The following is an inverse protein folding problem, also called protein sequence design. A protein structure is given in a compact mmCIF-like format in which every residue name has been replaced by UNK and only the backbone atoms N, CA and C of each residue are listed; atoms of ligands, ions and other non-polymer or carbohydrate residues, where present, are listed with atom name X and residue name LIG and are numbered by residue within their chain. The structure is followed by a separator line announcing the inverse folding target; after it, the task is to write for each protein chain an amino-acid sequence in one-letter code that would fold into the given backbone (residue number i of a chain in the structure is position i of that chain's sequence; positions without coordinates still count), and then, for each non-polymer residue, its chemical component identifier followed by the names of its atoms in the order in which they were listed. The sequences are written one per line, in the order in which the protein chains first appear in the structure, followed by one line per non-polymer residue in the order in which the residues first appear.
data_IF_592083891488
#
_entry.id   IF_592083891488
#
_cell.length_a   1.000
_cell.length_b   1.000
_cell.length_c   1.000
_cell.angle_alpha   90.00
_cell.angle_beta   90.00
_cell.angle_gamma   90.00
#
_symmetry.space_group_name_H-M   'P 1'
#
loop_
_entity.id
_entity.type
_entity.pdbx_description
1 polymer ?
#
# COMPACT_ATOMS: atom_id res chain seq x y z
N UNK A 1 -1.74 -5.43 -3.49
CA UNK A 1 -0.30 -5.32 -2.35
C UNK A 1 0.00 -6.56 -2.43
N UNK A 2 1.21 -7.02 -3.30
CA UNK A 2 2.28 -7.43 -2.76
C UNK A 2 3.00 -7.73 -1.28
N UNK A 3 3.84 -8.83 -0.88
CA UNK A 3 3.35 -10.02 -1.40
C UNK A 3 1.43 -10.44 -0.99
N UNK A 4 1.14 -11.47 -0.91
CA UNK A 4 -0.36 -11.95 -0.62
C UNK A 4 -0.32 -12.15 0.73
N UNK A 5 -1.36 -12.38 1.44
CA UNK A 5 -1.84 -12.80 2.88
C UNK A 5 -1.50 -14.64 2.91
N UNK A 6 -0.14 -14.81 3.05
CA UNK A 6 0.51 -16.20 3.31
C UNK A 6 0.53 -16.69 4.97
N UNK A 7 0.89 -17.05 5.47
CA UNK A 7 1.74 -17.74 6.58
C UNK A 7 3.22 -17.70 6.58
N UNK A 8 3.36 -16.12 6.92
CA UNK A 8 4.95 -15.54 6.60
C UNK A 8 6.04 -15.96 7.32
N UNK A 9 5.86 -17.08 7.98
CA UNK A 9 6.77 -18.19 8.98
C UNK A 9 7.35 -18.90 8.18
N UNK A 10 6.55 -19.30 7.29
CA UNK A 10 6.41 -20.77 6.34
C UNK A 10 6.73 -20.43 4.87
N UNK A 11 5.82 -19.15 4.14
CA UNK A 11 6.12 -19.12 2.76
C UNK A 11 5.51 -17.29 2.59
N UNK A 12 6.51 -17.10 2.22
CA UNK A 12 6.22 -15.79 1.18
C UNK A 12 6.43 -15.78 -0.54
N UNK A 13 5.24 -15.12 -0.87
CA UNK A 13 5.20 -14.93 -1.98
C UNK A 13 5.71 -13.62 -2.80
N UNK A 14 7.01 -14.14 -3.76
CA UNK A 14 7.57 -13.23 -4.61
C UNK A 14 6.96 -13.05 -6.24
N UNK A 15 7.53 -11.89 -6.65
CA UNK A 15 7.03 -11.15 -7.92
C UNK A 15 8.04 -10.67 -8.15
N UNK A 16 8.04 -11.36 -9.52
CA UNK A 16 9.06 -11.18 -10.28
C UNK A 16 8.54 -9.78 -11.52
N UNK A 17 9.44 -8.75 -12.36
CA UNK A 17 8.79 -8.12 -12.77
C UNK A 17 9.85 -7.82 -13.70
N UNK A 18 9.74 -7.89 -15.03
CA UNK A 18 10.73 -7.54 -16.19
C UNK A 18 10.49 -6.22 -16.41
N UNK A 19 11.69 -5.91 -16.12
CA UNK A 19 12.89 -4.36 -15.41
C UNK A 19 13.42 -3.82 -17.05
N UNK A 20 13.57 -4.68 -18.29
CA UNK A 20 14.65 -4.66 -19.45
C UNK A 20 14.72 -3.06 -19.92
N UNK A 21 12.98 -2.64 -20.24
CA UNK A 21 12.50 -1.72 -20.75
C UNK A 21 12.91 -0.52 -20.10
N UNK A 22 13.12 -0.50 -18.93
CA UNK A 22 13.92 0.78 -17.77
C UNK A 22 15.30 0.85 -17.03
N UNK A 23 15.94 -0.24 -17.56
CA UNK A 23 17.48 0.07 -17.02
C UNK A 23 17.83 0.57 -17.90
N UNK A 24 18.75 1.59 -17.83
CA UNK A 24 19.68 2.64 -18.43
C UNK A 24 21.22 1.85 -18.29
N UNK A 25 22.28 2.28 -19.50
CA UNK A 25 23.21 2.54 -19.20
C UNK A 25 24.22 3.38 -18.21
N UNK A 26 24.88 2.82 -17.04
CA UNK A 26 25.29 3.98 -16.02
C UNK A 26 24.57 3.25 -14.83
N UNK A 27 24.14 4.41 -14.54
CA UNK A 27 23.54 4.85 -13.15
C UNK A 27 22.05 4.26 -13.14
N UNK A 28 21.51 3.49 -12.12
CA UNK A 28 20.19 3.48 -12.00
C UNK A 28 19.86 3.57 -10.67
N UNK A 29 18.49 3.62 -10.51
CA UNK A 29 17.98 3.98 -8.50
C UNK A 29 17.19 2.77 -8.72
N UNK A 30 17.15 2.15 -7.05
CA UNK A 30 16.23 1.22 -7.00
C UNK A 30 15.74 1.84 -5.62
N UNK A 31 14.34 2.16 -5.79
CA UNK A 31 13.63 2.53 -4.92
C UNK A 31 12.37 2.09 -4.36
N UNK A 32 12.04 1.69 -2.95
CA UNK A 32 11.31 0.96 -2.23
C UNK A 32 10.75 1.70 -1.50
N UNK A 33 8.78 1.73 -1.56
CA UNK A 33 7.93 2.17 -0.37
C UNK A 33 7.79 0.86 0.55
N UNK A 34 7.46 1.09 1.76
CA UNK A 34 7.33 0.26 2.71
C UNK A 34 5.83 0.18 3.54
N UNK A 35 5.12 -0.28 3.57
CA UNK A 35 3.31 -0.35 4.35
C UNK A 35 3.53 -1.34 5.25
N UNK A 36 2.86 -1.40 6.09
CA UNK A 36 2.06 -2.16 6.97
C UNK A 36 1.86 -3.46 6.60
N UNK A 37 1.39 -3.04 5.51
CA UNK A 37 0.16 -3.76 4.92
C UNK A 37 -0.41 -4.94 5.26
N UNK A 38 -0.06 -6.62 5.14
CA UNK A 38 -0.92 -8.03 5.99
C UNK A 38 -0.07 -8.11 6.90
N UNK A 39 1.33 -7.98 6.67
CA UNK A 39 2.61 -8.28 7.50
C UNK A 39 2.26 -8.03 8.78
N UNK A 40 2.24 -6.64 8.83
CA UNK A 40 2.55 -5.99 10.54
C UNK A 40 1.68 -4.74 10.56
N UNK A 41 0.78 -4.96 9.92
CA UNK A 41 -0.99 -4.37 10.07
C UNK A 41 -1.85 -4.87 10.63
N UNK A 42 -3.11 -4.44 11.29
CA UNK A 42 -4.25 -4.92 11.95
C UNK A 42 -4.97 -5.58 10.99
N UNK A 43 -5.27 -7.10 11.23
CA UNK A 43 -5.93 -7.83 10.73
C UNK A 43 -7.04 -8.08 11.15
N UNK A 44 -8.57 -8.08 10.42
CA UNK A 44 -9.78 -8.15 10.74
C UNK A 44 -10.53 -7.39 12.06
N UNK A 45 -11.72 -7.87 12.83
CA UNK A 45 -12.14 -7.19 13.83
C UNK A 45 -11.51 -7.03 15.15
N UNK A 46 -10.35 -8.41 14.97
CA UNK A 46 -9.86 -8.44 16.20
C UNK A 46 -9.36 -7.32 16.18
N UNK A 47 -9.34 -6.20 17.48
CA UNK A 47 -8.19 -4.67 17.11
C UNK A 47 -6.85 -4.98 17.94
N UNK A 48 -6.30 -5.84 17.50
CA UNK A 48 -4.83 -6.34 17.93
C UNK A 48 -4.08 -6.90 16.40
N UNK A 49 -2.96 -6.16 16.57
CA UNK A 49 -1.68 -6.47 15.58
C UNK A 49 -1.77 -8.10 15.87
N UNK A 50 -1.76 -8.38 14.28
CA UNK A 50 -1.53 -10.04 14.28
C UNK A 50 -0.47 -10.44 14.65
N UNK A 51 0.96 -9.61 14.61
CA UNK A 51 2.59 -9.69 14.68
C UNK A 51 2.97 -8.63 14.91
N UNK A 52 1.93 -7.72 16.64
CA UNK A 52 2.28 -7.21 17.14
C UNK A 52 3.10 -6.20 16.80
N UNK A 53 4.65 -6.44 16.76
CA UNK A 53 5.82 -5.80 16.93
C UNK A 53 7.14 -5.59 15.47
N UNK A 54 6.24 -6.10 14.76
CA UNK A 54 7.22 -6.88 13.31
C UNK A 54 7.19 -5.25 12.55
N UNK A 55 8.48 -4.45 11.93
CA UNK A 55 8.40 -4.13 11.00
C UNK A 55 8.10 -4.36 10.11
N UNK A 56 7.47 -3.73 8.95
CA UNK A 56 7.83 -3.90 7.66
C UNK A 56 9.18 -4.52 6.74
N UNK A 57 9.54 -5.55 6.01
CA UNK A 57 10.34 -5.69 5.98
C UNK A 57 10.36 -6.54 4.33
N UNK A 58 11.93 -6.15 3.55
CA UNK A 58 11.98 -6.45 2.46
C UNK A 58 12.80 -7.63 1.74
N UNK A 59 12.47 -8.41 0.59
CA UNK A 59 13.86 -8.61 -0.13
C UNK A 59 13.85 -8.21 -1.74
N UNK A 60 14.37 -7.77 -1.89
CA UNK A 60 14.80 -7.40 -3.23
C UNK A 60 16.19 -8.06 -4.45
N UNK A 61 16.09 -8.65 -5.24
CA UNK A 61 16.97 -9.32 -6.21
C UNK A 61 17.06 -8.49 -7.37
N UNK A 62 18.01 -8.13 -8.03
CA UNK A 62 17.74 -7.99 -9.42
C UNK A 62 18.61 -8.76 -10.19
N UNK A 63 18.67 -9.09 -11.41
CA UNK A 63 18.97 -10.32 -12.25
C UNK A 63 19.50 -9.65 -13.52
N UNK A 64 21.02 -9.17 -13.73
CA UNK A 64 20.85 -8.54 -15.37
C UNK A 64 21.65 -9.70 -15.95
N UNK A 65 20.92 -9.24 -17.43
CA UNK A 65 22.37 -10.59 -18.41
C UNK A 65 22.59 -9.25 -19.50
N UNK A 66 23.84 -9.44 -19.65
CA UNK A 66 24.35 -8.16 -20.10
C UNK A 66 24.54 -8.66 -21.93
N UNK A 67 24.82 -7.78 -22.58
CA UNK A 67 24.86 -8.05 -23.70
C UNK A 67 26.14 -8.93 -24.48
N UNK A 68 27.26 -8.53 -23.27
CA UNK A 68 28.05 -10.02 -23.75
C UNK A 68 27.96 -11.85 -23.27
N UNK A 69 26.81 -11.69 -22.74
CA UNK A 69 25.85 -12.68 -21.87
C UNK A 69 26.49 -13.11 -20.22
N UNK A 70 27.46 -11.78 -19.97
CA UNK A 70 27.81 -11.81 -18.39
C UNK A 70 26.46 -11.81 -17.45
N UNK A 71 26.21 -12.26 -16.32
CA UNK A 71 25.33 -12.11 -15.33
C UNK A 71 25.83 -11.47 -14.22
N UNK A 72 25.12 -10.21 -14.20
CA UNK A 72 25.05 -9.69 -12.16
C UNK A 72 23.74 -9.83 -11.73
N UNK A 73 24.17 -10.00 -10.03
CA UNK A 73 23.02 -10.25 -9.62
C UNK A 73 23.07 -8.99 -8.33
N UNK A 74 21.82 -8.42 -8.14
CA UNK A 74 22.20 -7.02 -7.34
C UNK A 74 21.28 -7.50 -5.68
N UNK A 75 21.17 -7.37 -4.87
CA UNK A 75 20.62 -7.99 -3.46
C UNK A 75 20.34 -6.43 -2.65
N UNK A 76 19.14 -7.21 -2.04
CA UNK A 76 18.88 -6.05 -0.98
C UNK A 76 19.63 -5.95 0.38
N UNK A 77 20.86 -5.46 0.56
CA UNK A 77 21.57 -5.61 2.12
C UNK A 77 21.49 -4.49 2.49
N UNK A 78 22.52 -4.60 3.45
CA UNK A 78 23.00 -3.32 4.58
C UNK A 78 23.80 -1.78 4.13
N UNK A 79 24.06 -2.52 2.31
CA UNK A 79 24.83 -0.96 1.36
C UNK A 79 23.38 0.12 1.39
N UNK A 80 22.21 -1.13 1.66
CA UNK A 80 20.77 0.11 1.22
C UNK A 80 20.41 1.06 2.35
N UNK A 81 19.92 2.11 1.59
CA UNK A 81 19.78 3.75 2.84
C UNK A 81 18.33 3.76 2.89
N UNK A 82 17.61 4.18 3.74
CA UNK A 82 15.97 4.05 4.07
C UNK A 82 16.05 5.50 5.29
N UNK A 83 14.93 5.70 5.19
CA UNK A 83 14.35 6.70 6.30
C UNK A 83 12.91 6.17 6.56
N UNK A 84 12.49 6.66 7.63
CA UNK A 84 10.82 6.65 7.83
C UNK A 84 10.37 7.59 8.41
N UNK A 85 10.77 9.02 8.11
CA UNK A 85 10.06 10.54 7.89
C UNK A 85 10.00 10.42 6.33
N UNK A 86 9.15 9.81 5.88
CA UNK A 86 8.29 10.02 4.80
C UNK A 86 6.94 10.70 5.12
N UNK A 87 6.34 10.84 3.22
CA UNK A 87 4.87 11.12 3.83
C UNK A 87 3.77 10.26 4.30
N UNK A 88 3.69 8.60 3.71
CA UNK A 88 2.75 7.92 4.48
C UNK A 88 3.17 7.70 5.76
N UNK A 89 2.18 8.20 6.76
CA UNK A 89 2.52 7.70 8.27
C UNK A 89 1.79 6.49 9.20
N UNK A 90 0.46 5.93 8.09
CA UNK A 90 -0.54 5.13 8.33
C UNK A 90 -0.69 4.58 6.53
N UNK A 91 -0.45 2.87 6.56
CA UNK A 91 -0.94 2.65 5.74
C UNK A 91 -1.47 1.15 6.11
N UNK A 92 -2.57 0.72 6.39
CA UNK A 92 -3.23 -0.74 6.70
C UNK A 92 -4.90 -0.57 5.58
N UNK A 93 -4.92 -2.38 5.18
CA UNK A 93 -6.07 -2.62 4.67
C UNK A 93 -7.48 -1.71 5.51
N UNK A 94 -6.83 -2.26 7.04
CA UNK A 94 -8.55 -1.88 7.98
C UNK A 94 -8.41 -0.55 8.35
N UNK A 95 -7.23 -0.04 8.68
CA UNK A 95 -7.47 1.63 9.21
C UNK A 95 -6.97 2.58 8.29
N UNK A 96 -7.23 2.34 6.71
CA UNK A 96 -6.73 3.62 5.87
C UNK A 96 -5.40 3.60 5.51
N UNK A 97 -5.26 5.06 5.25
CA UNK A 97 -4.01 5.97 5.10
C UNK A 97 -4.18 6.73 5.41
N UNK A 98 -3.08 7.52 6.16
CA UNK A 98 -2.66 8.80 6.85
C UNK A 98 -1.70 9.77 5.89
N UNK A 99 -1.60 10.46 5.16
CA UNK A 99 -0.52 11.21 4.29
C UNK A 99 -0.47 12.24 4.92
N UNK A 100 0.87 12.82 4.87
CA UNK A 100 1.28 14.10 4.90
C UNK A 100 1.82 14.49 4.03
N UNK A 101 1.67 15.84 3.24
CA UNK A 101 2.54 16.44 1.96
C UNK A 101 3.41 16.84 2.59
N UNK A 102 3.57 17.55 3.78
CA UNK A 102 4.88 18.33 4.48
C UNK A 102 5.77 17.81 3.87
N UNK A 103 5.53 16.30 4.52
CA UNK A 103 6.82 14.80 4.40
C UNK A 103 6.90 14.29 2.73
N UNK A 104 6.54 15.24 2.02
CA UNK A 104 7.46 14.81 0.76
C UNK A 104 8.70 14.94 0.44
N UNK A 105 9.62 13.64 -0.41
CA UNK A 105 11.00 13.68 -0.61
C UNK A 105 10.70 13.65 -1.92
N UNK A 106 10.75 14.51 -2.61
CA UNK A 106 11.04 14.77 -3.63
C UNK A 106 12.25 14.44 -4.47
N UNK A 107 11.89 14.04 -5.43
CA UNK A 107 13.52 13.19 -6.43
C UNK A 107 14.07 12.01 -5.53
N UNK A 108 13.07 11.65 -4.85
CA UNK A 108 13.55 10.26 -3.90
C UNK A 108 14.52 9.15 -4.72
N UNK A 109 13.60 8.71 -5.98
CA UNK A 109 13.57 7.58 -6.83
C UNK A 109 14.99 7.70 -8.07
N UNK A 110 15.63 9.21 -7.87
CA UNK A 110 16.44 9.43 -9.18
C UNK A 110 17.96 9.08 -8.72
N UNK A 111 18.58 9.50 -9.92
CA UNK A 111 20.22 8.87 -9.56
C UNK A 111 21.40 10.21 -8.85
N UNK A 112 20.35 11.06 -8.84
CA UNK A 112 21.15 12.66 -8.06
C UNK A 112 20.85 12.57 -6.76
N UNK A 113 19.68 11.74 -6.56
CA UNK A 113 18.81 12.21 -5.06
C UNK A 113 20.04 12.48 -4.03
N UNK A 114 20.05 13.23 -2.86
CA UNK A 114 21.11 13.42 -2.09
C UNK A 114 20.86 12.53 -0.64
N UNK A 115 21.01 11.54 -0.34
CA UNK A 115 20.54 10.35 0.80
C UNK A 115 21.34 10.84 1.90
N UNK A 116 22.39 11.52 2.01
CA UNK A 116 23.18 11.48 3.22
C UNK A 116 22.84 11.55 4.21
N UNK A 117 21.24 11.91 4.63
CA UNK A 117 20.51 12.19 5.53
C UNK A 117 19.89 10.94 6.13
N UNK A 118 19.59 9.69 5.05
CA UNK A 118 19.35 8.68 5.27
C UNK A 118 19.94 7.37 6.62
N UNK A 119 19.37 6.64 7.22
CA UNK A 119 20.08 5.92 7.46
C UNK A 119 20.69 4.24 7.20
N UNK A 120 21.42 3.73 7.19
CA UNK A 120 21.55 2.22 6.59
C UNK A 120 20.18 1.44 7.13
N UNK A 121 20.23 0.70 6.30
CA UNK A 121 18.74 0.01 7.13
C UNK A 121 19.73 -1.83 7.92
N UNK A 122 19.20 -2.18 8.54
CA UNK A 122 19.02 -3.34 8.87
C UNK A 122 19.12 -4.56 8.10
N UNK A 123 20.23 -5.62 7.20
CA UNK A 123 20.18 -6.33 6.96
C UNK A 123 20.25 -7.45 7.58
N UNK A 124 19.25 -8.90 7.62
CA UNK A 124 19.05 -10.06 7.97
C UNK A 124 19.15 -10.95 7.18
N UNK A 125 18.96 -12.25 7.85
CA UNK A 125 19.10 -13.64 7.23
C UNK A 125 17.49 -14.14 7.06
N UNK A 126 17.07 -14.90 5.99
CA UNK A 126 15.41 -15.52 6.36
C UNK A 126 15.96 -16.83 6.99
N UNK A 127 15.14 -17.49 7.31
CA UNK A 127 15.18 -18.19 7.87
C UNK A 127 14.90 -19.56 6.98
N UNK A 128 16.13 -20.61 6.84
CA UNK A 128 15.76 -21.73 6.26
C UNK A 128 14.29 -22.59 5.70
N UNK A 129 13.53 -21.90 7.22
CA UNK A 129 12.15 -22.77 7.03
C UNK A 129 11.56 -22.14 6.31
N UNK A 130 11.92 -20.96 5.86
CA UNK A 130 10.38 -20.32 4.73
C UNK A 130 10.92 -20.25 3.34
N UNK A 131 9.84 -20.86 2.70
CA UNK A 131 9.95 -20.83 1.60
C UNK A 131 9.45 -19.60 0.16
N UNK A 132 10.70 -19.45 -0.87
CA UNK A 132 10.07 -18.13 -1.19
C UNK A 132 9.17 -19.05 -2.57
N UNK A 133 8.21 -18.39 -2.81
CA UNK A 133 7.59 -18.82 -3.89
C UNK A 133 6.97 -17.71 -4.61
N UNK A 134 7.27 -17.68 -6.19
CA UNK A 134 6.42 -17.02 -6.89
C UNK A 134 4.86 -17.07 -6.81
N UNK A 135 4.28 -16.03 -7.12
CA UNK A 135 2.94 -15.80 -6.59
C UNK A 135 2.35 -16.08 -7.95
N UNK A 136 1.17 -16.95 -7.81
CA UNK A 136 0.69 -18.06 -8.68
C UNK A 136 -0.79 -17.20 -9.40
N UNK A 137 -0.83 -16.23 -8.45
CA UNK A 137 -2.12 -15.47 -9.12
C UNK A 137 -1.98 -14.48 -9.26
N UNK A 138 -3.08 -13.84 -10.65
CA UNK A 138 -3.15 -12.99 -11.06
C UNK A 138 -3.01 -11.39 -10.37
N UNK A 139 -2.40 -10.40 -10.60
CA UNK A 139 -1.79 -9.60 -9.73
C UNK A 139 -3.03 -8.03 -10.14
N UNK A 140 -3.34 -7.74 -9.20
CA UNK A 140 -4.55 -6.61 -9.33
C UNK A 140 -4.10 -5.64 -9.72
N UNK A 141 -4.76 -4.65 -10.93
CA UNK A 141 -4.35 -3.57 -11.49
C UNK A 141 -5.49 -2.92 -11.87
N UNK A 142 -5.18 -1.24 -11.85
CA UNK A 142 -6.52 -0.59 -12.49
C UNK A 142 -6.60 -0.93 -14.10
N UNK A 143 -7.73 -1.16 -14.32
CA UNK A 143 -8.41 -1.04 -15.57
C UNK A 143 -9.12 -0.33 -15.99
N UNK A 144 -9.68 0.40 -15.34
CA UNK A 144 -10.59 1.79 -15.57
C UNK A 144 -10.35 2.79 -15.21
N UNK A 145 -10.60 4.00 -15.66
CA UNK A 145 -10.97 5.21 -14.55
C UNK A 145 -12.37 5.28 -14.72
N UNK A 146 -13.24 5.37 -14.04
CA UNK A 146 -14.91 5.74 -13.71
C UNK A 146 -14.81 7.18 -12.89
N UNK A 147 -15.65 7.90 -13.75
CA UNK A 147 -16.28 9.17 -13.45
C UNK A 147 -17.21 9.33 -12.29
N UNK A 148 -16.97 9.83 -11.35
CA UNK A 148 -18.26 10.76 -10.98
C UNK A 148 -19.60 10.80 -11.69
N UNK A 149 -20.74 10.31 -11.06
CA UNK A 149 -21.99 10.21 -11.77
C UNK A 149 -22.64 11.25 -11.03
N UNK A 150 -22.76 11.53 -10.04
CA UNK A 150 -23.44 12.17 -9.08
C UNK A 150 -22.45 12.71 -7.94
N UNK A 151 -22.28 14.54 -7.86
CA UNK A 151 -22.30 14.97 -6.41
C UNK A 151 -23.20 15.43 -5.49
N UNK A 152 -23.26 15.48 -4.44
CA UNK A 152 -24.38 15.20 -3.45
C UNK A 152 -23.20 16.39 -2.38
N UNK A 153 -23.97 17.12 -1.84
CA UNK A 153 -23.46 18.15 -0.95
C UNK A 153 -24.43 18.09 0.32
N UNK A 154 -23.83 17.65 1.42
CA UNK A 154 -24.87 17.34 3.05
C UNK A 154 -24.03 17.73 3.85
N UNK A 155 -24.52 18.34 5.19
CA UNK A 155 -24.29 18.53 6.57
C UNK A 155 -22.47 18.69 6.27
N UNK A 156 -21.83 19.34 5.19
CA UNK A 156 -20.52 20.13 5.05
C UNK A 156 -18.89 18.94 4.58
N UNK A 157 -19.74 17.73 4.12
CA UNK A 157 -19.45 17.68 3.40
C UNK A 157 -19.77 16.89 1.59
N UNK A 158 -19.08 16.59 1.03
CA UNK A 158 -19.20 16.20 -0.41
C UNK A 158 -19.27 14.96 -0.83
N UNK A 159 -20.13 14.61 -1.28
CA UNK A 159 -20.45 12.86 -1.61
C UNK A 159 -20.15 12.48 -3.04
N UNK A 160 -19.09 11.99 -4.06
CA UNK A 160 -18.81 11.51 -5.33
C UNK A 160 -19.71 10.04 -5.41
N UNK A 161 -20.90 10.10 -6.02
CA UNK A 161 -21.60 8.65 -6.36
C UNK A 161 -21.09 8.60 -7.86
N UNK A 162 -20.39 6.93 -7.86
CA UNK A 162 -19.98 6.78 -8.87
C UNK A 162 -21.82 5.43 -9.22
N UNK A 163 -22.62 5.53 -9.00
CA UNK A 163 -23.83 4.60 -9.17
C UNK A 163 -23.18 3.38 -9.84
N UNK A 164 -22.12 2.12 -8.66
CA UNK A 164 -21.97 1.66 -9.12
C UNK A 164 -21.41 0.69 -7.60
N UNK A 165 -21.52 -0.08 -7.51
CA UNK A 165 -20.43 -1.11 -6.34
C UNK A 165 -18.81 -1.30 -6.99
N UNK A 166 -17.74 -1.26 -6.96
CA UNK A 166 -16.84 -1.31 -7.44
C UNK A 166 -15.15 -1.65 -6.31
N UNK A 167 -14.61 -2.52 -6.83
CA UNK A 167 -12.73 -1.90 -6.05
C UNK A 167 -12.55 -0.96 -6.97
N UNK A 168 -11.60 -0.39 -5.88
CA UNK A 168 -10.91 1.01 -6.76
C UNK A 168 -10.01 1.31 -5.56
N UNK A 169 -9.23 2.25 -6.38
CA UNK A 169 -8.59 3.85 -5.47
C UNK A 169 -8.74 5.22 -5.95
N UNK A 170 -9.20 6.00 -5.07
CA UNK A 170 -9.99 7.18 -5.91
C UNK A 170 -8.52 8.42 -6.14
N UNK A 171 -9.06 8.82 -7.28
CA UNK A 171 -7.77 9.98 -7.90
C UNK A 171 -9.03 11.48 -7.60
N UNK A 172 -8.35 11.79 -7.00
CA UNK A 172 -8.90 12.98 -6.52
C UNK A 172 -7.63 13.78 -6.52
N UNK A 173 -8.48 15.56 -7.49
CA UNK A 173 -7.97 16.71 -7.70
C UNK A 173 -8.21 17.76 -6.66
N UNK A 174 -7.68 17.86 -5.73
CA UNK A 174 -8.25 18.83 -5.16
C UNK A 174 -6.97 20.17 -4.78
N UNK A 175 -7.88 22.04 -4.91
CA UNK A 175 -6.77 22.62 -4.09
C UNK A 175 -6.71 22.65 -2.73
N UNK A 176 -5.39 22.19 -2.00
CA UNK A 176 -5.58 22.51 -0.77
C UNK A 176 -4.86 23.49 -0.34
N UNK A 177 -4.90 24.29 0.79
CA UNK A 177 -3.91 25.41 1.37
C UNK A 177 -2.87 24.57 2.44
N UNK A 178 -1.92 25.14 2.76
CA UNK A 178 -1.08 24.18 3.77
C UNK A 178 -1.65 24.28 5.24
N UNK A 179 -1.75 23.63 5.85
CA UNK A 179 -2.33 23.01 7.15
C UNK A 179 -4.18 22.57 6.51
N UNK A 180 -4.40 22.48 5.72
CA UNK A 180 -5.87 21.92 5.61
C UNK A 180 -6.06 20.20 6.01
N UNK A 181 -6.71 19.41 6.14
CA UNK A 181 -6.66 18.36 6.42
C UNK A 181 -8.01 18.00 5.10
N UNK A 182 -7.76 17.04 4.73
CA UNK A 182 -9.07 16.09 3.48
C UNK A 182 -9.18 14.71 4.12
N UNK A 183 -10.18 14.77 4.64
CA UNK A 183 -10.62 13.39 5.15
C UNK A 183 -11.52 12.49 3.92
N UNK A 184 -10.77 11.17 3.52
CA UNK A 184 -11.87 10.63 2.57
C UNK A 184 -12.18 9.89 3.24
N UNK A 185 -13.70 9.35 3.12
CA UNK A 185 -14.48 7.85 3.71
C UNK A 185 -15.15 6.73 2.47
N UNK A 186 -15.41 5.98 2.68
CA UNK A 186 -16.21 5.20 1.64
C UNK A 186 -16.96 4.64 2.13
N UNK A 187 -18.43 3.84 1.31
CA UNK A 187 -19.41 3.33 1.63
C UNK A 187 -19.84 2.38 0.69
N UNK A 188 -20.68 1.66 0.56
CA UNK A 188 -21.07 1.02 -0.59
C UNK A 188 -22.42 1.54 -0.75
N UNK A 189 -23.19 2.23 0.24
CA UNK A 189 -24.89 2.80 0.46
C UNK A 189 -24.75 4.03 1.25
N UNK A 190 -26.20 4.77 0.55
CA UNK A 190 -26.25 5.84 1.51
C UNK A 190 -27.40 5.22 2.59
N UNK A 191 -27.56 5.80 3.69
CA UNK A 191 -28.73 5.39 4.17
C UNK A 191 -29.71 6.59 3.96
N UNK A 192 -30.87 6.13 4.46
CA UNK A 192 -32.51 7.06 4.15
C UNK A 192 -32.51 8.30 4.07
N UNK A 193 -31.46 9.23 5.14
CA UNK A 193 -31.39 10.47 4.96
C UNK A 193 -30.19 10.90 4.68
N UNK A 194 -29.75 10.14 3.92
CA UNK A 194 -28.34 10.48 2.76
C UNK A 194 -27.23 10.22 3.37
N UNK A 195 -27.18 9.52 4.09
CA UNK A 195 -25.42 10.03 5.31
C UNK A 195 -24.84 8.52 4.41
N UNK A 196 -23.52 8.21 4.44
CA UNK A 196 -22.35 7.27 4.23
C UNK A 196 -23.42 6.52 5.34
N UNK A 197 -23.65 5.06 4.80
CA UNK A 197 -24.35 3.84 5.20
C UNK A 197 -22.83 2.83 5.70
N UNK A 198 -22.15 3.19 6.99
CA UNK A 198 -21.28 2.41 7.19
C UNK A 198 -21.42 1.02 7.87
N UNK A 199 -22.50 0.28 7.50
CA UNK A 199 -23.25 -0.71 7.91
C UNK A 199 -22.93 -1.63 6.66
N UNK A 200 -21.70 -1.54 6.13
CA UNK A 200 -21.03 -2.48 5.35
C UNK A 200 -21.14 -3.94 5.99
N UNK A 201 -21.33 -4.85 5.76
CA UNK A 201 -21.06 -6.35 6.84
C UNK A 201 -19.43 -6.82 6.70
N UNK A 202 -18.80 -5.75 6.71
CA UNK A 202 -17.47 -6.16 7.44
C UNK A 202 -17.59 -6.22 8.72
N UNK A 203 -16.67 -7.92 9.04
CA UNK A 203 -16.64 -8.16 10.26
C UNK A 203 -15.85 -7.10 11.21
N UNK A 204 -15.48 -5.57 10.59
CA UNK A 204 -15.33 -5.00 11.76
C UNK A 204 -17.18 -4.44 12.43
N UNK A 205 -17.87 -4.53 11.83
CA UNK A 205 -19.12 -4.12 12.75
C UNK A 205 -20.05 -4.92 13.31
N UNK A 206 -19.16 -5.92 13.35
CA UNK A 206 -20.67 -6.94 14.53
C UNK A 206 -21.03 -6.61 15.47
N UNK A 207 -20.45 -5.42 15.96
CA UNK A 207 -20.36 -4.79 17.15
C UNK A 207 -21.53 -3.84 17.42
N UNK A 208 -21.77 -3.44 15.68
CA UNK A 208 -23.16 -2.39 15.59
C UNK A 208 -24.48 -2.50 14.68
N UNK A 209 -24.22 -4.07 14.52
CA UNK A 209 -25.49 -4.56 13.34
C UNK A 209 -26.33 -5.58 14.24
N UNK A 210 -26.94 -4.89 15.01
CA UNK A 210 -28.14 -6.02 15.43
C UNK A 210 -29.26 -5.49 14.04
N UNK A 211 -29.63 -6.28 12.99
CA UNK A 211 -30.30 -5.97 12.02
C UNK A 211 -31.65 -6.36 13.12
N UNK A 212 -32.90 -5.50 12.95
CA UNK A 212 -34.11 -5.51 13.82
C UNK A 212 -34.10 -6.94 13.24
N UNK A 213 -34.41 -8.16 13.52
CA UNK A 213 -35.56 -8.96 13.29
C UNK A 213 -36.99 -8.60 12.68
N UNK A 214 -36.79 -8.77 11.38
CA UNK A 214 -38.19 -8.45 11.14
C UNK A 214 -39.19 -9.79 11.66
N UNK A 215 -40.66 -9.00 12.18
CA UNK A 215 -41.28 -9.85 12.47
C UNK A 215 -42.27 -10.10 11.26
#
# INVERSE_FOLDING_TARGET
MPPGYTPYIKRIETITYDVTGVIESGQNTIGVELAAGWHSGRLGWMKEYWLDTETPKMICQLELTMKDGSKEVIISDDSWKGTTNGPIRLASIYDGETYDANLEIPNWTTNNFNDKKWQSVNAFSISDNISLEPKRHTTVKSKIELPTKQVIEKDGAVIFDLKQNMVGVPLLKVPMKKGQTLKIRFAEMLSPDGCLLYTSPSPRDRTRSRMPSSA
#
